data_IF_303905347126
#
_entry.id   IF_303905347126
#
_cell.length_a   1.000
_cell.length_b   1.000
_cell.length_c   1.000
_cell.angle_alpha   90.00
_cell.angle_beta   90.00
_cell.angle_gamma   90.00
#
_symmetry.space_group_name_H-M   'P 1'
#
loop_
_entity.id
_entity.type
_entity.pdbx_description
1 polymer ?
#
# COMPACT_ATOMS: atom_id res chain seq x y z
N UNK A 1 -6.11 -26.76 19.93
CA UNK A 1 -5.28 -25.43 19.88
C UNK A 1 -5.76 -24.22 19.02
N UNK A 2 -7.13 -24.36 18.37
CA UNK A 2 -7.81 -23.36 17.64
C UNK A 2 -8.15 -22.50 18.76
N UNK A 3 -8.75 -23.21 20.25
CA UNK A 3 -9.59 -22.23 21.12
C UNK A 3 -8.68 -21.20 22.15
N UNK A 4 -7.68 -21.60 21.83
CA UNK A 4 -6.95 -20.83 23.07
C UNK A 4 -6.52 -19.51 22.82
N UNK A 5 -6.82 -19.20 21.55
CA UNK A 5 -6.63 -17.75 20.51
C UNK A 5 -7.89 -17.33 20.82
N UNK A 6 -9.19 -17.80 20.43
CA UNK A 6 -10.23 -17.25 21.18
C UNK A 6 -10.64 -16.29 21.62
N UNK A 7 -10.05 -17.43 23.25
CA UNK A 7 -9.76 -16.33 24.66
C UNK A 7 -9.47 -15.85 24.91
N UNK A 8 -7.66 -15.28 24.16
CA UNK A 8 -7.49 -13.94 24.49
C UNK A 8 -8.04 -12.76 23.48
N UNK A 9 -8.60 -13.06 22.22
CA UNK A 9 -8.92 -12.04 21.60
C UNK A 9 -10.10 -11.44 22.20
N UNK A 10 -10.93 -12.41 22.61
CA UNK A 10 -12.16 -12.06 22.73
C UNK A 10 -12.55 -10.83 24.20
N UNK A 11 -11.36 -10.32 24.03
CA UNK A 11 -11.26 -8.98 25.27
C UNK A 11 -11.23 -7.80 24.06
N UNK A 12 -10.76 -7.86 23.14
CA UNK A 12 -10.91 -6.68 22.22
C UNK A 12 -12.30 -5.91 21.79
N UNK A 13 -13.31 -6.96 21.81
CA UNK A 13 -14.97 -6.31 21.78
C UNK A 13 -15.46 -5.04 22.18
N UNK A 14 -14.95 -3.86 22.37
CA UNK A 14 -15.80 -2.64 23.02
C UNK A 14 -14.94 -1.49 23.05
N UNK A 15 -14.66 -1.04 21.75
CA UNK A 15 -14.88 0.85 21.51
C UNK A 15 -14.79 0.77 20.17
N UNK A 16 -15.73 1.45 19.17
CA UNK A 16 -15.36 1.75 18.02
C UNK A 16 -15.55 3.91 18.21
N UNK A 17 -13.57 3.84 18.34
CA UNK A 17 -12.94 4.99 17.95
C UNK A 17 -12.56 5.37 16.82
N UNK A 18 -12.87 6.33 16.15
CA UNK A 18 -12.76 7.11 15.17
C UNK A 18 -11.22 6.71 14.83
N UNK A 19 -10.76 6.25 14.10
CA UNK A 19 -9.27 5.69 13.51
C UNK A 19 -9.05 7.34 12.49
N UNK A 20 -8.09 8.00 13.75
CA UNK A 20 -7.53 9.50 12.78
C UNK A 20 -6.79 9.03 11.76
N UNK A 21 -7.43 8.40 10.02
CA UNK A 21 -6.50 8.23 9.39
C UNK A 21 -5.42 9.26 9.21
N UNK A 22 -4.62 9.61 9.34
CA UNK A 22 -3.12 10.42 9.03
C UNK A 22 -3.06 10.64 7.85
N UNK A 23 -3.22 12.35 7.76
CA UNK A 23 -3.05 12.64 6.48
C UNK A 23 -1.55 11.90 5.90
N UNK A 24 -2.24 11.31 4.36
CA UNK A 24 -1.41 10.85 3.80
C UNK A 24 -0.66 12.04 2.85
N UNK A 25 0.03 12.45 2.93
CA UNK A 25 1.17 13.56 2.14
C UNK A 25 1.11 13.16 0.26
N UNK A 26 0.95 14.12 -0.38
CA UNK A 26 0.30 14.09 -1.69
C UNK A 26 1.43 13.29 -2.55
N UNK A 27 2.93 13.53 -1.70
CA UNK A 27 3.96 12.89 -2.81
C UNK A 27 4.19 11.82 -2.09
N UNK A 28 3.22 10.95 -1.24
CA UNK A 28 3.54 9.47 -0.32
C UNK A 28 3.37 8.22 -2.36
N UNK A 29 3.94 7.08 -1.93
CA UNK A 29 3.92 6.30 -3.47
C UNK A 29 3.00 5.15 -2.51
N UNK A 30 2.05 4.87 -3.21
CA UNK A 30 0.98 4.30 -3.14
C UNK A 30 1.08 2.94 -4.15
N UNK A 31 1.59 1.94 -3.34
CA UNK A 31 1.38 0.26 -3.73
C UNK A 31 0.27 -0.57 -3.66
N UNK A 32 -0.34 -1.08 -4.34
CA UNK A 32 -1.85 -1.22 -4.21
C UNK A 32 -1.98 -2.91 -4.49
N UNK A 33 -1.84 -3.52 -2.94
CA UNK A 33 -2.35 -5.13 -3.06
C UNK A 33 -3.38 -5.89 -3.07
N UNK A 34 -4.43 -5.10 -3.35
CA UNK A 34 -6.17 -5.49 -3.29
C UNK A 34 -6.63 -6.60 -3.70
N UNK A 35 -5.48 -7.22 -4.53
CA UNK A 35 -5.68 -8.86 -4.68
C UNK A 35 -5.66 -9.82 -3.94
N UNK A 36 -6.76 -10.36 -4.03
CA UNK A 36 -6.64 -11.81 -2.79
C UNK A 36 -5.68 -12.52 -2.84
N UNK A 37 -4.73 -12.61 -1.67
CA UNK A 37 -4.04 -13.33 -1.46
C UNK A 37 -2.57 -12.75 -1.00
N UNK A 38 -2.80 -11.14 -1.42
CA UNK A 38 -1.37 -10.19 -1.86
C UNK A 38 -0.83 -9.46 -0.21
N UNK A 39 -2.20 -9.32 0.77
CA UNK A 39 -2.09 -9.42 2.00
C UNK A 39 -1.99 -10.40 2.64
N UNK A 40 -1.24 -11.52 3.44
CA UNK A 40 -1.56 -12.38 4.15
C UNK A 40 -0.52 -12.24 5.81
N UNK A 41 -0.89 -13.05 6.94
CA UNK A 41 -0.55 -12.65 7.82
C UNK A 41 -0.37 -14.09 8.39
N UNK A 42 0.80 -14.63 8.39
CA UNK A 42 1.04 -15.97 9.03
C UNK A 42 1.52 -15.60 10.65
N UNK A 43 0.74 -16.29 11.41
CA UNK A 43 0.85 -16.62 12.83
C UNK A 43 1.89 -18.00 13.31
N UNK A 44 3.23 -18.23 12.64
CA UNK A 44 3.38 -19.88 12.78
C UNK A 44 2.81 -20.89 12.98
N UNK A 45 1.90 -20.88 13.19
CA UNK A 45 1.08 -22.07 13.50
C UNK A 45 0.56 -23.33 12.15
N UNK A 46 0.88 -22.68 10.99
CA UNK A 46 0.87 -23.65 9.83
C UNK A 46 -0.54 -22.95 8.91
N UNK A 47 -0.95 -22.12 9.77
CA UNK A 47 -2.96 -21.21 9.04
C UNK A 47 -1.80 -20.04 8.27
N UNK A 48 -1.95 -19.41 7.23
CA UNK A 48 -1.97 -18.71 6.86
C UNK A 48 -3.39 -17.72 6.46
N UNK A 49 -3.52 -16.54 7.04
CA UNK A 49 -4.54 -15.79 6.83
C UNK A 49 -4.67 -14.92 5.76
N UNK A 50 -5.47 -14.83 5.11
CA UNK A 50 -5.96 -13.67 4.72
C UNK A 50 -5.95 -12.07 5.34
N UNK A 51 -4.99 -11.15 4.99
CA UNK A 51 -5.35 -9.94 5.54
C UNK A 51 -6.25 -8.90 4.76
N UNK A 52 -7.38 -8.00 5.31
CA UNK A 52 -7.79 -7.75 5.16
C UNK A 52 -7.55 -5.89 5.46
N UNK A 53 -8.79 -5.38 4.86
CA UNK A 53 -8.10 -3.61 5.14
C UNK A 53 -8.02 -2.91 4.08
N UNK A 54 -7.31 -1.71 3.82
CA UNK A 54 -7.19 -0.82 2.57
C UNK A 54 -6.31 -1.64 1.10
N UNK A 55 -6.05 -2.71 1.78
CA UNK A 55 -4.97 -3.75 1.03
C UNK A 55 -4.08 -2.70 0.34
N UNK A 56 -3.63 -1.87 0.96
CA UNK A 56 -2.29 -0.30 0.65
C UNK A 56 -1.23 -0.67 1.62
N UNK A 57 -0.31 -0.09 0.50
CA UNK A 57 1.21 -0.07 1.42
C UNK A 57 1.42 2.02 1.11
N UNK A 58 2.09 2.32 1.65
CA UNK A 58 2.40 4.14 1.68
C UNK A 58 3.62 4.21 1.89
N UNK A 59 4.75 4.82 0.77
CA UNK A 59 5.60 4.92 1.49
C UNK A 59 5.72 6.30 1.04
N UNK A 60 6.47 7.16 2.65
CA UNK A 60 5.89 8.73 2.52
C UNK A 60 7.38 9.07 2.57
N UNK A 61 8.16 10.26 1.41
CA UNK A 61 9.59 10.56 1.55
C UNK A 61 9.63 11.50 2.83
N UNK A 62 10.66 11.32 3.50
CA UNK A 62 10.95 12.29 4.67
C UNK A 62 12.50 12.94 4.59
N UNK A 63 13.49 12.33 3.98
CA UNK A 63 14.51 13.12 3.85
C UNK A 63 15.32 11.82 2.42
N UNK A 64 16.41 12.34 2.27
CA UNK A 64 17.34 12.08 1.47
C UNK A 64 17.46 10.80 2.34
N UNK A 65 17.05 9.22 1.68
CA UNK A 65 17.43 7.92 2.12
C UNK A 65 16.50 7.20 3.23
N UNK A 66 15.39 8.02 3.72
CA UNK A 66 14.67 7.68 4.91
C UNK A 66 12.94 8.40 4.52
N UNK A 67 12.44 7.48 4.74
CA UNK A 67 10.61 7.31 4.65
C UNK A 67 10.37 6.81 5.82
N UNK A 68 8.95 7.20 5.76
CA UNK A 68 8.14 6.54 6.28
C UNK A 68 7.30 4.93 6.41
N UNK A 69 7.04 4.30 6.67
CA UNK A 69 6.19 3.24 5.90
C UNK A 69 4.73 3.13 6.72
N UNK A 70 3.76 3.01 6.03
CA UNK A 70 2.25 2.82 6.42
C UNK A 70 1.65 1.69 5.87
N UNK A 71 1.18 0.62 6.46
CA UNK A 71 0.16 -0.27 5.98
C UNK A 71 -1.31 0.08 6.89
N UNK A 72 -2.25 0.63 5.86
CA UNK A 72 -3.34 1.37 7.03
C UNK A 72 -4.57 -0.08 7.41
N UNK A 73 -4.90 0.52 8.99
CA UNK A 73 -6.76 -0.39 8.70
C UNK A 73 -6.46 -2.18 8.53
N UNK A 74 -5.18 -2.61 8.57
CA UNK A 74 -4.62 -4.23 9.07
C UNK A 74 -6.02 -4.73 9.94
N UNK A 75 -6.72 -5.61 9.05
CA UNK A 75 -7.81 -6.30 9.69
C UNK A 75 -7.17 -7.75 9.16
N UNK A 76 -7.44 -8.70 10.67
CA UNK A 76 -7.46 -9.83 10.09
C UNK A 76 -8.82 -10.78 10.65
N UNK A 77 -8.99 -11.71 10.23
CA UNK A 77 -10.01 -13.02 10.57
C UNK A 77 -9.65 -14.37 10.77
N UNK A 78 -9.73 -14.19 12.67
CA UNK A 78 -9.25 -15.44 13.53
C UNK A 78 -10.41 -16.47 13.20
N UNK A 79 -11.42 -16.69 12.06
CA UNK A 79 -12.37 -17.18 12.46
C UNK A 79 -14.03 -16.92 13.47
N UNK A 80 -14.02 -15.71 14.38
CA UNK A 80 -14.87 -15.38 15.25
C UNK A 80 -15.45 -14.37 14.55
N UNK A 81 -14.60 -13.69 13.33
CA UNK A 81 -14.97 -12.68 13.42
C UNK A 81 -13.82 -11.35 12.95
N UNK A 82 -13.86 -10.24 12.12
CA UNK A 82 -12.43 -9.21 12.13
C UNK A 82 -12.22 -8.98 13.05
N UNK A 83 -10.61 -9.22 13.39
CA UNK A 83 -10.44 -7.94 14.11
C UNK A 83 -8.80 -6.86 13.51
N UNK A 84 -9.34 -5.60 13.74
CA UNK A 84 -8.81 -4.56 13.50
C UNK A 84 -7.82 -4.32 14.12
N UNK A 85 -6.42 -4.27 13.84
CA UNK A 85 -4.88 -3.99 14.51
C UNK A 85 -4.60 -3.18 14.48
N UNK A 86 -5.12 -2.12 13.64
CA UNK A 86 -4.99 -0.68 13.29
C UNK A 86 -3.60 -0.52 12.08
N UNK A 87 -3.22 0.71 12.16
CA UNK A 87 -2.20 0.72 11.17
C UNK A 87 -0.79 0.15 12.02
N UNK A 88 -0.11 -0.14 10.53
CA UNK A 88 1.28 -0.83 11.06
C UNK A 88 2.40 0.99 10.71
N UNK A 89 2.32 1.67 11.36
CA UNK A 89 3.10 2.50 10.44
C UNK A 89 4.54 2.59 11.47
N UNK A 90 5.98 2.97 10.68
CA UNK A 90 7.35 2.95 10.74
C UNK A 90 7.62 4.01 10.35
N UNK A 91 7.95 5.20 11.43
CA UNK A 91 8.81 6.15 10.95
C UNK A 91 9.85 5.91 10.45
N UNK A 92 10.94 7.18 9.88
CA UNK A 92 12.23 7.00 9.86
C UNK A 92 12.82 5.54 9.09
N UNK A 93 12.72 4.79 8.46
CA UNK A 93 12.72 4.13 7.23
C UNK A 93 14.08 3.88 6.82
N UNK A 94 15.24 3.36 7.07
CA UNK A 94 16.40 3.57 5.84
C UNK A 94 16.23 3.37 5.11
N UNK A 95 16.57 3.44 3.57
CA UNK A 95 16.29 3.22 2.78
C UNK A 95 17.92 2.86 2.20
N UNK A 96 18.03 1.91 1.37
CA UNK A 96 19.61 1.35 0.38
C UNK A 96 18.90 1.08 -1.50
N UNK A 97 19.37 2.10 -2.21
CA UNK A 97 19.36 1.21 -3.66
C UNK A 97 20.17 0.26 -3.86
N UNK A 98 19.92 -0.56 -4.60
CA UNK A 98 20.91 -1.20 -4.95
C UNK A 98 21.43 -1.11 -6.46
N UNK A 99 22.31 -2.09 -7.18
CA UNK A 99 22.32 -1.43 -8.51
C UNK A 99 21.82 -1.49 -9.42
N UNK A 100 20.41 -2.49 -9.64
CA UNK A 100 19.29 -2.69 -10.23
C UNK A 100 18.52 -1.81 -10.02
N UNK A 101 18.46 -1.22 -9.07
CA UNK A 101 17.82 0.15 -8.74
C UNK A 101 16.64 -0.22 -7.82
N UNK A 102 16.42 -2.06 -7.54
CA UNK A 102 15.56 -2.28 -6.77
C UNK A 102 15.83 -1.47 -4.74
N UNK A 103 15.30 -0.56 -3.87
CA UNK A 103 15.29 -0.26 -3.16
C UNK A 103 14.62 -1.17 -1.89
N UNK A 104 15.85 -0.97 -0.92
CA UNK A 104 15.12 -1.96 0.26
C UNK A 104 15.10 -1.33 1.18
N UNK A 105 14.36 -1.38 2.86
CA UNK A 105 13.86 -1.19 3.36
C UNK A 105 13.89 -1.58 4.75
N UNK A 106 14.91 -0.60 5.93
CA UNK A 106 14.60 -1.54 7.02
C UNK A 106 14.81 -0.52 8.27
N UNK A 107 14.08 -1.16 9.16
CA UNK A 107 13.97 0.01 10.07
C UNK A 107 12.96 -1.08 11.83
N UNK A 108 13.09 -0.89 13.04
CA UNK A 108 12.58 -1.86 13.91
C UNK A 108 11.99 -0.52 14.79
N UNK A 109 11.45 -1.02 15.29
CA UNK A 109 9.83 -0.58 16.23
C UNK A 109 9.73 -1.50 17.05
N UNK A 110 10.59 -1.12 18.72
CA UNK A 110 10.24 -2.00 19.78
C UNK A 110 9.38 -2.16 20.67
N UNK A 111 8.57 -1.17 20.04
CA UNK A 111 7.03 -0.84 21.29
C UNK A 111 5.63 -0.43 20.30
N UNK A 112 5.04 -0.81 19.30
CA UNK A 112 4.19 -0.48 18.24
C UNK A 112 3.02 -1.08 19.61
N UNK A 113 2.16 0.29 19.43
CA UNK A 113 0.23 -0.17 19.97
C UNK A 113 -0.20 -0.40 19.04
N UNK A 114 -0.66 -1.49 18.63
CA UNK A 114 -1.65 -2.13 17.74
C UNK A 114 -3.34 -2.06 18.49
N UNK A 115 -4.35 -2.81 17.59
CA UNK A 115 -5.16 -2.62 18.50
C UNK A 115 -6.08 -1.95 19.51
N UNK A 116 -5.99 -0.56 19.03
CA UNK A 116 -5.81 0.51 20.31
C UNK A 116 -5.38 0.45 21.37
N UNK A 117 -3.97 -0.18 21.49
CA UNK A 117 -3.27 -0.42 23.09
C UNK A 117 -3.25 -1.29 23.59
N UNK A 118 -4.47 -2.10 22.83
CA UNK A 118 -4.29 -3.75 23.56
C UNK A 118 -3.61 -4.60 23.35
N UNK A 119 -2.72 -4.48 21.93
CA UNK A 119 -1.16 -5.11 21.29
C UNK A 119 0.03 -4.28 21.52
N UNK A 120 1.03 -4.96 22.18
CA UNK A 120 2.21 -4.26 22.27
C UNK A 120 3.07 -5.48 21.33
N UNK A 121 3.69 -4.87 20.57
CA UNK A 121 4.25 -5.02 19.41
C UNK A 121 5.82 -4.69 18.84
N UNK A 122 6.68 -5.87 19.01
CA UNK A 122 7.85 -5.03 17.85
C UNK A 122 7.55 -5.52 16.52
N UNK A 123 8.12 -4.34 15.72
CA UNK A 123 8.14 -4.70 14.21
C UNK A 123 9.41 -3.70 13.50
N UNK A 124 9.18 -4.86 12.80
CA UNK A 124 10.83 -5.28 11.71
C UNK A 124 10.35 -5.06 10.57
N UNK A 125 10.96 -4.20 9.66
CA UNK A 125 11.25 -4.18 8.29
C UNK A 125 12.47 -4.23 7.96
N UNK A 126 12.78 -5.72 7.76
CA UNK A 126 14.34 -6.67 7.31
C UNK A 126 14.73 -7.20 6.37
N UNK A 127 16.15 -7.19 5.49
CA UNK A 127 16.28 -7.95 4.51
C UNK A 127 17.43 -9.19 5.13
N UNK A 128 17.14 -10.40 4.59
CA UNK A 128 18.02 -11.10 5.35
C UNK A 128 17.15 -12.60 5.23
N UNK A 129 18.00 -13.44 5.85
CA UNK A 129 17.20 -14.87 6.15
C UNK A 129 15.69 -15.25 5.83
N UNK A 130 15.98 -14.97 4.35
CA UNK A 130 14.87 -15.79 3.34
C UNK A 130 13.28 -14.02 3.89
N UNK A 131 13.73 -13.15 4.29
CA UNK A 131 12.60 -12.06 4.11
C UNK A 131 13.06 -10.89 3.19
N UNK A 132 11.90 -10.26 3.00
CA UNK A 132 12.80 -8.51 2.32
C UNK A 132 11.88 -7.98 2.20
N UNK A 133 12.02 -6.43 2.45
CA UNK A 133 11.48 -5.35 2.38
C UNK A 133 11.73 -4.60 1.18
N UNK A 134 10.94 -4.38 0.14
CA UNK A 134 11.48 -4.29 -1.26
C UNK A 134 10.42 -3.63 -2.10
N UNK A 135 10.92 -2.47 -2.79
CA UNK A 135 10.37 -1.79 -4.08
C UNK A 135 11.34 -2.29 -5.28
N UNK A 136 10.97 -2.68 -6.59
CA UNK A 136 11.48 -2.62 -7.86
C UNK A 136 11.31 -1.36 -9.09
N UNK A 137 11.90 -1.10 -9.72
CA UNK A 137 11.76 0.31 -10.70
C UNK A 137 10.78 -0.28 -11.67
N UNK A 138 9.97 -1.84 -12.02
CA UNK A 138 9.10 -1.59 -12.50
C UNK A 138 7.70 -1.38 -11.85
N UNK A 139 7.58 -1.23 -10.42
CA UNK A 139 6.53 -1.09 -9.97
C UNK A 139 6.04 -2.12 -8.60
N UNK A 140 6.99 -3.40 -8.76
CA UNK A 140 6.74 -4.02 -7.70
C UNK A 140 6.78 -3.94 -6.62
N UNK A 141 6.30 -4.03 -5.39
CA UNK A 141 6.57 -4.18 -4.03
C UNK A 141 6.64 -5.33 -3.40
N UNK A 142 7.11 -5.95 -1.99
CA UNK A 142 7.23 -7.07 -1.38
C UNK A 142 7.64 -6.89 -0.18
N UNK A 143 7.03 -6.40 0.59
CA UNK A 143 7.02 -6.54 2.30
C UNK A 143 6.66 -7.20 2.97
N UNK A 144 7.73 -8.20 3.79
CA UNK A 144 7.63 -9.12 5.09
C UNK A 144 8.43 -8.62 6.16
N UNK A 145 6.90 -8.30 6.93
CA UNK A 145 7.30 -7.65 8.23
C UNK A 145 6.72 -8.30 9.60
N UNK A 146 8.01 -8.30 9.95
CA UNK A 146 8.41 -9.02 11.34
C UNK A 146 7.41 -8.44 12.44
N UNK A 147 6.72 -8.81 12.85
CA UNK A 147 5.80 -8.42 13.92
C UNK A 147 5.53 -9.24 15.50
N UNK A 148 6.62 -9.12 16.36
CA UNK A 148 6.21 -9.85 17.45
C UNK A 148 5.83 -9.48 18.41
N UNK A 149 4.33 -9.81 18.96
CA UNK A 149 3.64 -9.36 19.61
C UNK A 149 3.81 -9.65 21.25
N UNK A 150 4.33 -8.68 22.03
CA UNK A 150 5.52 -8.81 23.38
C UNK A 150 4.93 -9.34 24.35
N UNK A 151 3.74 -9.09 24.42
CA UNK A 151 2.77 -9.83 25.84
C UNK A 151 2.28 -11.13 25.25
N UNK A 152 2.37 -11.82 24.19
CA UNK A 152 1.87 -13.12 23.75
C UNK A 152 3.56 -14.00 23.58
N UNK A 153 4.52 -13.41 23.47
CA UNK A 153 5.37 -13.90 23.30
C UNK A 153 5.36 -14.46 21.60
N UNK A 154 4.39 -13.85 20.76
CA UNK A 154 4.12 -14.28 19.55
C UNK A 154 4.31 -13.88 18.17
N UNK A 155 5.39 -14.48 17.74
CA UNK A 155 5.59 -13.98 15.91
C UNK A 155 4.57 -14.02 14.82
N UNK A 156 4.91 -13.05 14.53
CA UNK A 156 3.35 -12.60 13.08
C UNK A 156 4.28 -12.10 11.89
N UNK A 157 4.05 -12.93 11.04
CA UNK A 157 4.70 -12.42 9.87
C UNK A 157 3.50 -11.99 8.94
N UNK A 158 3.52 -10.32 8.44
CA UNK A 158 2.49 -9.98 7.25
C UNK A 158 3.31 -9.58 6.50
N UNK A 159 2.79 -10.68 5.30
CA UNK A 159 3.07 -10.14 3.99
C UNK A 159 2.48 -9.97 2.80
N UNK A 160 2.94 -8.61 2.58
CA UNK A 160 2.35 -7.72 1.20
C UNK A 160 3.06 -7.60 -0.13
N UNK A 161 2.31 -8.10 -0.81
CA UNK A 161 2.34 -8.16 -2.63
C UNK A 161 1.50 -7.16 -3.13
N UNK A 162 2.41 -6.14 -3.69
CA UNK A 162 1.53 -5.26 -4.76
C UNK A 162 2.18 -4.36 -5.61
N UNK A 163 1.80 -3.71 -6.46
CA UNK A 163 2.34 -2.76 -7.54
C UNK A 163 2.25 -1.05 -7.04
N UNK A 164 3.02 -0.57 -7.67
CA UNK A 164 2.75 1.08 -7.53
C UNK A 164 1.46 1.47 -8.22
N UNK A 165 0.79 1.85 -7.29
CA UNK A 165 -0.29 2.72 -8.57
C UNK A 165 0.23 3.98 -9.24
N UNK A 166 -0.48 4.46 -10.38
CA UNK A 166 -0.18 5.74 -11.03
C UNK A 166 -0.66 6.61 -9.97
N UNK A 167 0.38 7.32 -9.18
CA UNK A 167 0.33 8.26 -8.50
C UNK A 167 -0.36 9.32 -9.22
N UNK A 168 -1.42 9.81 -8.89
CA UNK A 168 -1.97 10.84 -8.84
C UNK A 168 -1.42 12.21 -9.87
N UNK A 169 -1.69 13.37 -9.87
CA UNK A 169 -1.18 14.80 -10.42
C UNK A 169 -0.41 14.95 -10.95
N UNK A 170 0.76 14.42 -10.62
CA UNK A 170 2.22 14.40 -10.58
C UNK A 170 2.53 13.30 -12.40
N UNK A 171 1.74 12.27 -12.36
CA UNK A 171 1.91 11.39 -13.36
C UNK A 171 0.68 11.47 -14.68
N UNK A 172 -0.21 12.36 -14.01
CA UNK A 172 -1.05 13.17 -14.58
C UNK A 172 -0.56 14.07 -15.20
N UNK A 173 0.08 15.30 -14.49
CA UNK A 173 1.11 16.22 -15.50
C UNK A 173 1.96 15.98 -16.27
N UNK A 174 2.77 14.82 -16.00
CA UNK A 174 3.68 14.53 -17.01
C UNK A 174 3.31 13.38 -18.12
N UNK A 175 2.17 12.88 -18.25
CA UNK A 175 1.04 13.02 -19.45
C UNK A 175 0.22 14.14 -20.11
N UNK A 176 -0.06 14.75 -18.88
CA UNK A 176 -0.24 15.76 -20.11
C UNK A 176 0.73 17.16 -20.57
N UNK A 177 1.77 16.75 -20.24
CA UNK A 177 3.16 17.19 -20.49
C UNK A 177 3.76 16.39 -22.43
N UNK A 178 2.77 15.32 -22.12
CA UNK A 178 2.67 14.26 -22.94
C UNK A 178 1.69 14.99 -24.53
N UNK A 179 2.38 15.06 -25.79
CA UNK A 179 1.91 15.58 -26.61
C UNK A 179 0.50 15.35 -27.24
N UNK A 180 -0.59 15.78 -27.18
CA UNK A 180 -2.51 15.41 -26.72
C UNK A 180 -2.35 14.66 -28.26
N UNK A 181 -2.77 13.81 -28.39
CA UNK A 181 -3.15 13.14 -29.81
C UNK A 181 -5.14 13.08 -29.56
N UNK A 182 -5.66 13.37 -30.88
CA UNK A 182 -7.43 13.27 -30.90
C UNK A 182 -7.07 12.74 -31.83
N UNK A 183 -8.57 11.83 -31.90
CA UNK A 183 -9.01 10.80 -32.65
C UNK A 183 -10.59 11.20 -33.08
N UNK A 184 -11.49 10.88 -34.03
CA UNK A 184 -12.85 11.06 -34.17
C UNK A 184 -12.99 9.92 -33.71
N UNK A 185 -14.65 9.73 -33.75
CA UNK A 185 -15.29 8.44 -33.38
C UNK A 185 -15.17 7.06 -33.81
N UNK A 186 -14.43 7.06 -35.25
CA UNK A 186 -14.32 6.59 -36.22
C UNK A 186 -13.05 6.10 -36.06
N UNK A 187 -11.73 6.32 -34.85
CA UNK A 187 -10.78 6.28 -34.94
C UNK A 187 -9.47 7.13 -35.86
N UNK A 188 -10.10 7.95 -36.82
CA UNK A 188 -9.19 8.77 -37.73
C UNK A 188 -8.30 9.59 -36.29
N UNK A 189 -6.84 9.90 -36.63
CA UNK A 189 -6.53 10.86 -36.20
C UNK A 189 -6.82 12.04 -36.83
N UNK A 190 -7.37 13.24 -35.94
CA UNK A 190 -7.30 14.62 -36.08
C UNK A 190 -6.48 15.05 -35.38
N UNK A 191 -6.23 16.65 -36.15
CA UNK A 191 -5.20 17.71 -35.57
C UNK A 191 -5.64 17.99 -34.56
N UNK A 192 -5.16 18.84 -33.81
CA UNK A 192 -5.49 19.95 -32.76
C UNK A 192 -6.26 21.01 -33.56
N UNK A 193 -5.66 21.72 -34.52
CA UNK A 193 -5.85 23.03 -35.08
C UNK A 193 -7.42 22.23 -35.83
N UNK A 194 -7.85 21.40 -36.32
CA UNK A 194 -8.86 20.66 -37.14
C UNK A 194 -9.84 20.15 -36.04
N UNK A 195 -9.63 20.89 -34.72
CA UNK A 195 -11.22 20.17 -34.08
C UNK A 195 -12.10 21.39 -33.55
N UNK A 196 -13.34 20.98 -33.96
CA UNK A 196 -14.56 21.21 -34.27
C UNK A 196 -15.38 21.38 -32.73
N UNK A 197 -15.46 22.78 -32.27
CA UNK A 197 -16.43 23.16 -31.18
C UNK A 197 -17.65 22.39 -30.79
N UNK A 198 -17.95 21.97 -30.01
CA UNK A 198 -19.32 20.80 -29.42
C UNK A 198 -19.34 19.94 -29.99
N UNK A 199 -17.94 19.33 -31.13
CA UNK A 199 -17.64 17.59 -31.15
C UNK A 199 -17.41 17.28 -30.61
N UNK A 200 -17.43 15.46 -30.35
CA UNK A 200 -17.10 14.59 -29.19
C UNK A 200 -15.84 13.60 -29.87
N UNK A 201 -14.34 14.07 -29.03
CA UNK A 201 -13.17 13.43 -29.93
C UNK A 201 -12.75 12.43 -28.78
N UNK A 202 -12.05 11.28 -28.85
CA UNK A 202 -10.82 10.29 -28.20
C UNK A 202 -9.77 11.47 -28.18
N UNK A 203 -9.42 11.82 -26.87
CA UNK A 203 -8.15 12.61 -26.11
C UNK A 203 -6.90 11.53 -26.15
N UNK A 204 -6.07 11.28 -26.40
CA UNK A 204 -4.61 10.12 -25.96
C UNK A 204 -4.02 11.15 -25.42
N UNK A 205 -3.32 10.97 -24.47
CA UNK A 205 -2.41 11.83 -24.00
C UNK A 205 -1.55 10.61 -23.18
N UNK A 206 0.04 10.03 -23.91
CA UNK A 206 0.92 8.86 -23.29
C UNK A 206 -0.92 7.42 -23.64
N UNK A 207 -0.62 6.65 -22.53
CA UNK A 207 -1.55 5.60 -22.58
C UNK A 207 -3.16 5.58 -22.79
N UNK A 208 -3.04 7.13 -22.23
CA UNK A 208 -4.59 7.16 -21.31
C UNK A 208 -5.36 8.13 -22.17
N UNK A 209 -6.71 7.10 -23.02
CA UNK A 209 -7.28 7.80 -23.70
C UNK A 209 -9.00 8.00 -22.84
N UNK A 210 -8.99 9.20 -23.52
CA UNK A 210 -10.59 10.21 -22.65
C UNK A 210 -11.35 10.33 -23.85
N UNK A 211 -12.65 9.90 -23.80
CA UNK A 211 -13.66 10.90 -24.44
C UNK A 211 -13.81 12.46 -23.98
N UNK A 212 -13.36 13.30 -25.01
CA UNK A 212 -13.64 14.81 -24.62
C UNK A 212 -14.99 15.03 -25.58
N UNK A 213 -15.44 16.47 -25.30
CA UNK A 213 -15.91 17.49 -25.72
C UNK A 213 -15.31 18.85 -25.70
N UNK A 214 -15.15 19.12 -27.46
CA UNK A 214 -14.18 20.58 -27.34
C UNK A 214 -15.04 21.37 -27.10
N UNK A 215 -14.32 22.70 -26.28
CA UNK A 215 -15.02 23.85 -25.98
C UNK A 215 -14.38 25.00 -26.20
N UNK A 216 -14.51 25.50 -27.30
CA UNK A 216 -13.18 26.30 -28.15
C UNK A 216 -13.87 28.35 -27.87
#
# INVERSE_FOLDING_TARGET
MKKIYASLLSLVMGASMASFAAEIPTDAKCYDGSTPGSLTVDMGYGDILEGNGTGKVYIIPVSNGVVDFLLPDLTIDLGDGPVNLGDIRVDNVTTTTVPDGTVTYNATVEDMSLAEGEIHARVTLANGDGKSCTTKPNGEAHFNIDVMWTDANLPIDVIFNGHLMASSIADLAADEAAEATYFDLQGNHVNADALINGQTYIKRVGTTATKVIINK
#
